data_IF_646158560639
#
_entry.id   IF_646158560639
#
_cell.length_a   1.000
_cell.length_b   1.000
_cell.length_c   1.000
_cell.angle_alpha   90.00
_cell.angle_beta   90.00
_cell.angle_gamma   90.00
#
_symmetry.space_group_name_H-M   'P 1'
#
loop_
_entity.id
_entity.type
_entity.pdbx_description
1 polymer ?
#
# COMPACT_ATOMS: atom_id res chain seq x y z
N UNK A 1 43.62 -11.82 9.20
CA UNK A 1 42.94 -11.16 7.61
C UNK A 1 43.88 -10.60 7.07
N UNK A 2 43.31 -10.67 5.57
CA UNK A 2 43.81 -9.99 4.95
C UNK A 2 43.84 -8.29 5.06
N UNK A 3 44.53 -7.52 5.50
CA UNK A 3 44.60 -5.90 4.93
C UNK A 3 45.04 -5.53 3.34
N UNK A 4 43.81 -4.79 3.31
CA UNK A 4 43.65 -3.95 2.06
C UNK A 4 44.36 -2.32 2.16
N UNK A 5 45.41 -1.61 2.01
CA UNK A 5 45.33 -0.27 2.00
C UNK A 5 44.65 -0.12 0.33
N UNK A 6 44.23 1.23 0.88
CA UNK A 6 43.01 1.96 -0.23
C UNK A 6 43.50 3.43 -0.39
N UNK A 7 44.16 3.99 -1.42
CA UNK A 7 44.18 5.34 -1.19
C UNK A 7 43.30 5.74 -1.70
N UNK A 8 42.55 7.05 -1.33
CA UNK A 8 41.48 7.52 -1.85
C UNK A 8 41.86 9.13 -1.81
N UNK A 9 41.08 10.04 -3.09
CA UNK A 9 41.12 11.18 -2.54
C UNK A 9 40.46 11.89 -1.81
N UNK A 10 41.13 13.35 -1.06
CA UNK A 10 40.67 13.33 0.34
C UNK A 10 39.17 14.30 0.20
N UNK A 11 38.77 14.55 -1.08
CA UNK A 11 37.09 14.82 -1.22
C UNK A 11 36.26 13.69 -0.91
N UNK A 12 36.36 12.14 -1.66
CA UNK A 12 36.07 11.48 -1.31
C UNK A 12 36.23 10.50 0.11
N UNK A 13 37.29 10.75 0.48
CA UNK A 13 36.99 10.47 1.86
C UNK A 13 36.34 11.25 2.86
N UNK A 14 36.19 12.71 2.94
CA UNK A 14 34.75 13.25 3.51
C UNK A 14 33.81 12.88 3.11
N UNK A 15 33.43 12.60 1.85
CA UNK A 15 32.02 12.17 1.27
C UNK A 15 31.93 10.37 2.61
N UNK A 16 32.86 9.55 2.46
CA UNK A 16 32.88 8.64 2.57
C UNK A 16 32.55 8.57 4.44
N UNK A 17 33.39 9.80 4.95
CA UNK A 17 33.10 9.98 6.27
C UNK A 17 31.52 10.48 6.71
N UNK A 18 31.08 11.72 6.31
CA UNK A 18 30.20 11.81 6.39
C UNK A 18 28.87 11.15 6.27
N UNK A 19 29.14 10.30 4.99
CA UNK A 19 28.11 9.29 5.12
C UNK A 19 27.70 7.79 6.05
N UNK A 20 29.34 7.88 6.36
CA UNK A 20 29.20 6.65 7.44
C UNK A 20 28.88 7.24 8.49
N UNK A 21 29.00 8.58 9.20
CA UNK A 21 28.72 9.37 10.45
C UNK A 21 27.27 9.37 10.98
N UNK A 22 26.66 10.04 9.19
CA UNK A 22 24.83 9.64 9.36
C UNK A 22 24.28 8.58 9.22
N UNK A 23 25.19 7.03 9.08
CA UNK A 23 24.64 5.66 9.76
C UNK A 23 25.15 5.05 10.69
N UNK A 24 25.90 6.38 11.51
CA UNK A 24 26.47 5.75 13.00
C UNK A 24 27.17 4.23 12.93
N UNK A 25 28.04 4.51 11.60
CA UNK A 25 29.03 2.93 11.35
C UNK A 25 30.34 3.58 11.32
N UNK A 26 31.10 2.65 11.08
CA UNK A 26 32.70 2.93 11.04
C UNK A 26 32.90 2.97 9.24
N UNK A 27 33.67 4.14 8.93
CA UNK A 27 34.02 4.14 7.42
C UNK A 27 34.64 2.82 6.89
N UNK A 28 35.30 1.93 7.58
CA UNK A 28 35.83 0.36 6.83
C UNK A 28 34.55 0.03 6.86
N UNK A 29 33.54 -0.22 7.82
CA UNK A 29 32.56 -1.13 7.65
C UNK A 29 31.44 -0.61 6.48
N UNK A 30 31.37 0.95 6.29
CA UNK A 30 30.54 1.12 4.97
C UNK A 30 31.29 0.42 3.93
N UNK A 31 33.25 0.97 3.49
CA UNK A 31 33.25 0.55 2.58
C UNK A 31 33.51 -0.81 2.25
N UNK A 32 33.20 -2.54 3.43
CA UNK A 32 33.36 -3.57 3.13
C UNK A 32 31.83 -3.94 3.08
N UNK A 33 30.50 -2.76 2.91
CA UNK A 33 29.11 -2.92 2.78
C UNK A 33 29.50 -2.92 1.40
N UNK A 34 29.40 -1.68 1.28
CA UNK A 34 30.03 -1.29 -0.61
C UNK A 34 30.38 -2.09 -1.12
N UNK A 35 31.72 -2.61 -1.15
CA UNK A 35 32.57 -3.60 -1.56
C UNK A 35 31.59 -5.26 -1.95
N UNK A 36 30.99 -5.47 -0.63
CA UNK A 36 30.23 -6.68 -1.01
C UNK A 36 29.12 -6.73 -1.86
N UNK A 37 28.24 -5.38 -1.88
CA UNK A 37 27.27 -5.18 -2.72
C UNK A 37 27.46 -4.84 -4.35
N UNK A 38 28.72 -4.56 -4.47
CA UNK A 38 29.07 -3.85 -6.01
C UNK A 38 29.79 -4.76 -6.64
N UNK A 39 30.70 -5.41 -5.65
CA UNK A 39 31.54 -6.76 -6.56
C UNK A 39 31.15 -7.92 -7.32
N UNK A 40 29.49 -8.14 -7.02
CA UNK A 40 29.16 -9.32 -7.55
C UNK A 40 27.96 -8.68 -8.98
N UNK A 41 27.78 -7.28 -9.05
CA UNK A 41 27.79 -6.82 -10.02
C UNK A 41 28.18 -6.42 -10.71
N UNK A 42 29.62 -5.69 -10.34
CA UNK A 42 31.07 -5.80 -11.34
C UNK A 42 31.03 -7.19 -12.03
N UNK A 43 31.46 -8.74 -11.36
CA UNK A 43 31.61 -9.67 -11.90
C UNK A 43 30.18 -9.65 -13.16
N UNK A 44 29.20 -9.85 -12.58
CA UNK A 44 27.89 -9.67 -13.68
C UNK A 44 27.79 -9.11 -14.63
N UNK A 45 28.63 -7.66 -14.91
CA UNK A 45 29.33 -6.88 -16.16
C UNK A 45 28.22 -5.71 -16.21
N UNK A 46 27.22 -5.46 -14.52
CA UNK A 46 26.59 -4.59 -14.59
C UNK A 46 26.94 -3.10 -14.64
N UNK A 47 28.20 -2.86 -14.23
CA UNK A 47 29.28 -1.45 -13.77
C UNK A 47 30.34 -1.97 -14.27
N UNK A 48 30.87 -2.38 -15.47
CA UNK A 48 31.77 -2.42 -16.67
C UNK A 48 31.27 -1.18 -17.14
N UNK A 49 32.01 0.12 -17.28
CA UNK A 49 32.25 1.41 -18.24
C UNK A 49 30.71 1.92 -18.30
N UNK A 50 30.99 3.06 -19.04
CA UNK A 50 29.47 3.96 -19.32
C UNK A 50 28.79 3.40 -20.44
N UNK A 51 28.98 1.89 -20.32
CA UNK A 51 27.75 1.76 -21.29
C UNK A 51 26.48 1.70 -22.02
N UNK A 52 26.46 2.63 -23.02
CA UNK A 52 25.09 3.38 -23.42
C UNK A 52 23.85 2.24 -23.19
N UNK A 53 24.18 1.07 -23.44
CA UNK A 53 23.16 0.14 -23.07
C UNK A 53 22.88 -0.43 -21.22
N UNK A 54 23.82 -0.05 -20.81
CA UNK A 54 23.21 -0.31 -19.25
C UNK A 54 22.48 1.05 -18.62
N UNK A 55 22.20 2.37 -19.52
CA UNK A 55 21.40 3.22 -19.53
C UNK A 55 20.10 3.31 -20.09
N UNK A 56 20.05 2.78 -21.14
CA UNK A 56 18.69 2.16 -21.55
C UNK A 56 18.38 1.82 -20.81
N UNK A 57 18.91 -0.17 -19.96
CA UNK A 57 18.23 -0.75 -19.12
C UNK A 57 17.64 -0.19 -18.23
N UNK A 58 18.38 1.01 -17.76
CA UNK A 58 17.85 2.13 -16.17
C UNK A 58 17.01 2.85 -16.77
N UNK A 59 16.74 3.49 -18.28
CA UNK A 59 15.78 4.35 -18.50
C UNK A 59 14.49 3.17 -18.13
N UNK A 60 14.95 2.32 -19.11
CA UNK A 60 13.63 1.13 -19.56
C UNK A 60 13.15 0.80 -17.68
N UNK A 61 13.91 0.47 -17.12
CA UNK A 61 13.26 0.52 -15.53
C UNK A 61 12.56 1.46 -14.88
N UNK A 62 12.76 2.57 -15.08
CA UNK A 62 12.19 3.60 -14.82
C UNK A 62 11.07 4.03 -15.32
N UNK A 63 10.92 3.96 -16.84
CA UNK A 63 9.88 3.75 -17.20
C UNK A 63 9.02 2.54 -17.11
N UNK A 64 9.12 1.75 -16.37
CA UNK A 64 8.65 0.45 -15.76
C UNK A 64 8.28 0.84 -14.77
N UNK A 65 8.70 1.40 -14.23
CA UNK A 65 8.32 1.82 -12.39
C UNK A 65 7.42 2.81 -12.40
N UNK A 66 7.17 3.84 -13.29
CA UNK A 66 6.33 5.01 -13.34
C UNK A 66 5.81 4.32 -13.85
N UNK A 67 5.20 3.40 -14.70
CA UNK A 67 4.04 2.46 -14.81
C UNK A 67 3.42 1.93 -13.72
N UNK A 68 4.29 1.26 -13.15
CA UNK A 68 4.14 0.78 -12.00
C UNK A 68 3.10 1.17 -11.00
N UNK A 69 3.82 2.53 -10.63
CA UNK A 69 3.26 3.66 -10.18
C UNK A 69 1.90 4.43 -10.27
N UNK A 70 2.20 4.80 -11.60
CA UNK A 70 0.76 4.57 -12.28
C UNK A 70 -0.62 3.75 -11.56
N UNK A 71 -0.20 2.18 -12.55
CA UNK A 71 -1.17 1.36 -11.93
C UNK A 71 -1.39 1.34 -10.63
N UNK A 72 -0.41 1.85 -9.31
CA UNK A 72 -1.38 1.36 -8.26
C UNK A 72 -1.92 2.46 -7.80
N UNK A 73 -1.75 3.63 -7.92
CA UNK A 73 -2.74 5.26 -8.08
C UNK A 73 -3.99 5.09 -8.30
N UNK A 74 -4.01 4.56 -9.63
CA UNK A 74 -5.64 3.91 -10.72
C UNK A 74 -5.78 2.78 -9.66
N UNK A 75 -5.60 2.03 -9.00
CA UNK A 75 -5.87 0.97 -8.50
C UNK A 75 -6.31 1.42 -6.79
N UNK A 76 -5.59 2.10 -6.76
CA UNK A 76 -6.08 2.79 -5.04
C UNK A 76 -7.15 3.53 -5.49
N UNK A 77 -7.48 4.52 -6.42
CA UNK A 77 -8.70 5.50 -6.75
C UNK A 77 -10.08 4.05 -7.01
N UNK A 78 -10.02 3.44 -7.55
CA UNK A 78 -10.73 2.64 -7.89
C UNK A 78 -11.45 1.37 -6.51
N UNK A 79 -10.16 1.14 -5.34
CA UNK A 79 -10.57 0.85 -4.10
C UNK A 79 -11.26 1.90 -3.64
N UNK A 80 -11.04 3.02 -3.59
CA UNK A 80 -11.37 3.65 -2.32
C UNK A 80 -12.81 4.12 -3.24
N UNK A 81 -13.26 4.11 -4.71
CA UNK A 81 -14.45 4.41 -5.05
C UNK A 81 -15.01 3.35 -4.78
N UNK A 82 -14.96 2.33 -4.96
CA UNK A 82 -15.80 0.74 -4.90
C UNK A 82 -15.78 1.09 -3.35
N UNK A 83 -15.35 0.89 -2.25
CA UNK A 83 -15.41 1.23 -0.71
C UNK A 83 -16.49 1.91 -0.63
N UNK A 84 -16.64 3.41 -0.85
CA UNK A 84 -17.69 4.52 -0.61
C UNK A 84 -18.82 4.26 -1.57
N UNK A 85 -19.00 3.66 -2.41
CA UNK A 85 -20.09 2.96 -3.75
C UNK A 85 -20.61 1.91 -2.51
N UNK A 86 -19.87 0.76 -2.29
CA UNK A 86 -20.68 -0.05 -0.94
C UNK A 86 -20.89 0.27 0.26
N UNK A 87 -20.24 1.69 0.78
CA UNK A 87 -20.76 1.80 1.90
C UNK A 87 -22.31 2.51 1.49
N UNK A 88 -22.13 3.48 0.76
CA UNK A 88 -23.46 3.83 0.30
C UNK A 88 -24.79 3.30 0.27
N UNK A 89 -24.41 1.96 -0.32
CA UNK A 89 -25.12 1.01 -1.13
C UNK A 89 -25.99 0.40 0.91
N UNK A 90 -24.64 -0.09 1.49
CA UNK A 90 -25.48 -0.86 3.41
C UNK A 90 -26.20 0.40 3.60
N UNK A 91 -25.99 1.57 3.65
CA UNK A 91 -26.78 2.41 4.29
C UNK A 91 -28.19 2.98 3.68
N UNK A 92 -28.18 2.45 2.60
CA UNK A 92 -29.24 3.06 1.91
C UNK A 92 -30.23 1.58 2.20
N UNK A 93 -29.54 -0.03 2.39
CA UNK A 93 -29.98 -1.46 2.65
C UNK A 93 -30.97 -1.15 4.45
N UNK A 94 -29.85 -0.37 5.23
CA UNK A 94 -30.31 -0.09 6.57
C UNK A 94 -31.55 0.87 6.35
N UNK A 95 -31.29 1.28 6.40
CA UNK A 95 -32.44 2.09 5.71
C UNK A 95 -33.99 1.81 5.47
N UNK A 96 -33.96 0.93 4.13
CA UNK A 96 -35.43 -0.50 4.07
C UNK A 96 -35.00 -1.05 5.39
N UNK A 97 -34.42 -1.38 5.87
CA UNK A 97 -34.26 -2.85 6.75
C UNK A 97 -35.32 -2.12 7.80
N UNK A 98 -35.20 -0.72 8.74
CA UNK A 98 -35.35 0.47 9.62
C UNK A 98 -36.84 0.34 9.35
N UNK A 99 -37.22 0.91 8.04
CA UNK A 99 -39.00 0.69 7.47
C UNK A 99 -39.55 -0.64 7.96
N UNK A 100 -39.06 -1.39 7.38
CA UNK A 100 -39.59 -2.76 7.24
C UNK A 100 -39.73 -3.24 8.57
N UNK A 101 -38.70 -3.06 9.18
CA UNK A 101 -39.32 -3.68 10.75
C UNK A 101 -40.24 -2.59 11.79
N UNK A 102 -40.29 -1.03 11.42
CA UNK A 102 -41.10 -0.56 11.79
C UNK A 102 -42.70 -0.93 10.81
N UNK A 103 -42.83 -1.30 9.47
CA UNK A 103 -43.68 -1.92 8.60
C UNK A 103 -44.95 -2.83 9.48
N UNK A 104 -43.71 -4.00 9.93
CA UNK A 104 -43.66 -4.99 10.42
C UNK A 104 -44.27 -4.57 12.12
N UNK A 105 -43.79 -4.16 12.73
CA UNK A 105 -43.84 -3.84 13.88
C UNK A 105 -45.90 -3.18 13.85
N UNK A 106 -46.18 -2.22 12.80
CA UNK A 106 -47.65 -1.26 13.11
C UNK A 106 -48.35 -2.55 12.28
N UNK A 107 -48.27 -3.79 11.66
CA UNK A 107 -48.90 -4.92 11.40
C UNK A 107 -49.00 -5.69 12.54
N UNK A 108 -48.32 -5.99 12.87
CA UNK A 108 -48.71 -6.40 14.69
C UNK A 108 -49.49 -5.89 15.39
N UNK A 109 -49.44 -4.63 15.68
CA UNK A 109 -50.21 -3.96 16.48
C UNK A 109 -51.67 -4.13 16.07
N UNK A 110 -51.61 -3.69 14.80
CA UNK A 110 -53.08 -3.40 13.98
C UNK A 110 -53.78 -5.56 14.22
N UNK A 111 -52.88 -6.76 14.00
CA UNK A 111 -53.42 -7.55 13.87
C UNK A 111 -53.80 -8.05 15.87
N UNK A 112 -53.30 -7.27 16.40
CA UNK A 112 -53.67 -7.23 18.14
C UNK A 112 -55.03 -6.95 18.09
N UNK A 113 -55.27 -5.53 17.73
CA UNK A 113 -56.17 -5.03 17.88
C UNK A 113 -57.71 -5.46 17.29
N UNK A 114 -57.28 -6.03 16.23
CA UNK A 114 -58.62 -6.27 15.41
C UNK A 114 -58.98 -7.76 15.97
N UNK A 115 -57.75 -8.77 16.64
CA UNK A 115 -58.61 -9.54 17.47
C UNK A 115 -58.62 -9.53 18.81
N UNK A 116 -58.91 -8.66 19.56
CA UNK A 116 -59.60 -7.94 20.20
C UNK A 116 -60.84 -7.46 20.47
N UNK A 117 -61.21 -6.88 18.95
CA UNK A 117 -62.68 -6.32 18.48
C UNK A 117 -63.60 -7.64 18.14
N UNK A 118 -62.82 -8.73 17.74
CA UNK A 118 -64.29 -10.27 17.25
C UNK A 118 -64.41 -10.90 18.26
N UNK A 119 -63.86 -11.34 19.53
CA UNK A 119 -64.35 -11.93 20.68
C UNK A 119 -65.02 -11.31 21.24
N UNK A 120 -65.64 -9.97 21.30
CA UNK A 120 -66.89 -9.26 21.64
C UNK A 120 -68.05 -9.29 20.90
N UNK A 121 -68.28 -9.59 19.74
CA UNK A 121 -69.32 -9.67 18.72
C UNK A 121 -69.73 -11.13 18.84
N UNK A 122 -69.36 -12.42 19.48
CA UNK A 122 -69.40 -13.60 19.60
C UNK A 122 -70.41 -13.73 20.87
N UNK A 123 -70.35 -12.99 22.08
CA UNK A 123 -71.35 -12.82 23.01
C UNK A 123 -72.47 -12.15 23.52
N UNK A 124 -73.04 -11.89 21.95
CA UNK A 124 -74.41 -11.55 22.31
C UNK A 124 -75.72 -12.49 21.85
#
# INVERSE_FOLDING_TARGET
MPTIHISVPDKLYQELKEVSENYDIQITDLIKILIKNYLPLVKQGYLSSPDPKANESYQQLQSKLETLEKRVNELDTLTRSFIRASSLMLQKLEEKIDKIEEDVYDLKVERKVSKIIEPELLNK
#
